data_IF_414503188651
#
_entry.id   IF_414503188651
#
_cell.length_a   1.000
_cell.length_b   1.000
_cell.length_c   1.000
_cell.angle_alpha   90.00
_cell.angle_beta   90.00
_cell.angle_gamma   90.00
#
_symmetry.space_group_name_H-M   'P 1'
#
loop_
_entity.id
_entity.type
_entity.pdbx_description
1 polymer ?
#
# COMPACT_ATOMS: atom_id res chain seq x y z
N UNK A 1 -17.17 17.72 -25.17
CA UNK A 1 -16.32 18.07 -26.34
C UNK A 1 -16.57 19.59 -26.93
N UNK A 2 -15.94 20.60 -27.00
CA UNK A 2 -16.19 21.67 -27.71
C UNK A 2 -16.54 21.45 -28.88
N UNK A 3 -17.37 21.85 -29.70
CA UNK A 3 -17.94 22.02 -30.84
C UNK A 3 -18.17 23.45 -31.07
N UNK A 4 -18.27 23.65 -32.38
CA UNK A 4 -18.30 24.93 -33.51
C UNK A 4 -19.88 25.53 -32.76
N UNK A 5 -20.60 24.82 -32.52
CA UNK A 5 -22.27 25.17 -31.95
C UNK A 5 -22.02 25.63 -30.36
N UNK A 6 -20.71 25.18 -29.74
CA UNK A 6 -20.67 25.92 -28.17
C UNK A 6 -19.68 26.85 -27.83
N UNK A 7 -18.74 26.68 -29.13
CA UNK A 7 -18.12 27.95 -29.48
C UNK A 7 -18.61 29.53 -28.72
N UNK A 8 -19.48 29.62 -29.21
CA UNK A 8 -20.20 31.09 -29.43
C UNK A 8 -20.55 31.10 -27.71
N UNK A 9 -21.26 30.07 -27.21
CA UNK A 9 -21.80 29.98 -25.71
C UNK A 9 -20.39 30.51 -25.09
N UNK A 10 -19.42 29.95 -25.28
CA UNK A 10 -17.96 29.85 -24.36
C UNK A 10 -17.48 31.04 -24.32
N UNK A 11 -17.58 31.99 -25.82
CA UNK A 11 -16.99 32.94 -25.82
C UNK A 11 -17.97 34.36 -25.40
N UNK A 12 -19.28 33.73 -24.74
CA UNK A 12 -20.52 34.83 -24.57
C UNK A 12 -19.79 34.72 -22.54
N UNK A 13 -19.39 33.71 -22.19
CA UNK A 13 -19.50 33.60 -20.69
C UNK A 13 -17.98 34.32 -20.24
N UNK A 14 -17.13 34.61 -21.04
CA UNK A 14 -16.06 35.46 -20.60
C UNK A 14 -14.66 34.88 -20.56
N UNK A 15 -14.59 33.46 -20.62
CA UNK A 15 -13.99 32.85 -20.05
C UNK A 15 -12.43 32.90 -21.32
N UNK A 16 -11.53 33.35 -20.96
CA UNK A 16 -9.96 33.53 -21.43
C UNK A 16 -9.60 31.96 -21.31
N UNK A 17 -9.78 31.40 -21.08
CA UNK A 17 -8.33 30.16 -20.57
C UNK A 17 -9.14 28.55 -20.12
N UNK A 18 -8.84 28.00 -20.86
CA UNK A 18 -9.94 26.50 -20.95
C UNK A 18 -8.49 25.32 -20.99
N UNK A 19 -8.47 25.16 -20.13
CA UNK A 19 -7.68 23.59 -19.79
C UNK A 19 -8.67 22.53 -20.61
N UNK A 20 -7.33 21.65 -21.82
CA UNK A 20 -7.82 21.02 -22.59
C UNK A 20 -7.38 19.38 -22.53
N UNK A 21 -7.72 18.78 -22.92
CA UNK A 21 -6.79 17.19 -22.77
C UNK A 21 -6.20 16.86 -23.89
N UNK A 22 -4.88 16.83 -24.00
CA UNK A 22 -3.70 16.16 -25.17
C UNK A 22 -4.72 14.88 -26.20
N UNK A 23 -4.78 15.16 -27.10
CA UNK A 23 -5.72 14.47 -28.20
C UNK A 23 -4.97 14.60 -29.61
N UNK A 24 -3.60 14.34 -29.94
CA UNK A 24 -2.15 14.47 -30.72
C UNK A 24 -1.62 13.14 -30.76
N UNK A 25 -1.55 12.00 -31.44
CA UNK A 25 -1.23 10.86 -31.76
C UNK A 25 0.13 11.01 -32.12
N UNK A 26 0.77 12.03 -32.82
CA UNK A 26 2.32 12.51 -33.58
C UNK A 26 3.22 12.21 -32.46
N UNK A 27 3.32 13.16 -30.98
CA UNK A 27 4.05 12.90 -29.80
C UNK A 27 3.90 12.22 -28.87
N UNK A 28 3.07 11.94 -28.00
CA UNK A 28 2.50 11.59 -26.76
C UNK A 28 1.90 10.29 -27.21
N UNK A 29 0.73 10.41 -28.04
CA UNK A 29 -0.75 9.62 -28.22
C UNK A 29 -1.48 9.90 -26.85
N UNK A 30 -3.06 10.04 -27.00
CA UNK A 30 -4.03 10.66 -26.77
C UNK A 30 -4.78 9.34 -25.34
N UNK A 31 -4.05 8.96 -24.42
CA UNK A 31 -3.89 7.84 -23.91
C UNK A 31 -5.26 8.11 -22.76
N UNK A 32 -5.38 9.39 -21.82
CA UNK A 32 -6.55 9.94 -21.21
C UNK A 32 -8.00 10.08 -22.33
N UNK A 33 -7.45 10.62 -23.46
CA UNK A 33 -8.59 11.43 -24.08
C UNK A 33 -9.10 9.87 -24.50
N UNK A 34 -8.31 9.36 -25.31
CA UNK A 34 -9.30 7.35 -25.91
C UNK A 34 -9.78 6.98 -24.51
N UNK A 35 -8.76 6.76 -23.68
CA UNK A 35 -9.60 5.96 -22.14
C UNK A 35 -10.86 6.78 -21.86
N UNK A 36 -11.23 8.32 -22.03
CA UNK A 36 -12.61 8.92 -21.77
C UNK A 36 -13.62 8.70 -22.37
N UNK A 37 -13.28 8.04 -24.16
CA UNK A 37 -13.92 7.95 -24.62
C UNK A 37 -14.27 6.60 -24.74
N UNK A 38 -13.62 5.76 -23.95
CA UNK A 38 -14.04 3.92 -24.80
C UNK A 38 -14.55 4.16 -22.72
N UNK A 39 -15.01 4.73 -21.71
CA UNK A 39 -15.49 4.62 -20.17
C UNK A 39 -17.05 4.74 -21.11
N UNK A 40 -17.68 3.85 -20.33
CA UNK A 40 -19.35 3.43 -20.41
C UNK A 40 -19.73 4.66 -18.98
N UNK A 41 -18.92 4.66 -18.13
CA UNK A 41 -19.35 5.26 -17.30
C UNK A 41 -19.81 6.81 -17.31
N UNK A 42 -20.41 7.54 -17.05
CA UNK A 42 -20.96 9.37 -17.44
C UNK A 42 -20.96 9.71 -15.82
N UNK A 43 -21.51 9.38 -14.64
CA UNK A 43 -21.57 9.34 -13.44
C UNK A 43 -20.28 9.17 -12.61
N UNK A 44 -19.78 9.93 -11.63
CA UNK A 44 -18.69 9.41 -10.68
C UNK A 44 -19.84 8.57 -10.07
N UNK A 45 -21.22 7.86 -9.48
CA UNK A 45 -21.72 6.69 -9.12
C UNK A 45 -21.78 5.59 -9.75
N UNK A 46 -21.62 6.53 -11.21
CA UNK A 46 -21.52 4.87 -12.27
C UNK A 46 -20.20 3.78 -12.15
N UNK A 47 -19.30 5.33 -12.52
CA UNK A 47 -17.87 4.55 -11.87
C UNK A 47 -17.53 3.88 -10.50
N UNK A 48 -17.68 4.16 -9.83
CA UNK A 48 -17.89 3.87 -8.11
C UNK A 48 -18.56 2.06 -8.25
N UNK A 49 -19.47 2.09 -9.11
CA UNK A 49 -20.41 0.69 -9.04
C UNK A 49 -19.55 -0.05 -9.84
N UNK A 50 -18.93 0.40 -10.85
CA UNK A 50 -17.98 -0.79 -12.28
C UNK A 50 -16.49 -0.96 -11.44
N UNK A 51 -16.26 0.13 -10.49
CA UNK A 51 -15.18 -0.50 -9.40
C UNK A 51 -15.56 -1.73 -8.60
N UNK A 52 -17.13 -1.46 -7.95
CA UNK A 52 -17.05 -2.32 -7.29
C UNK A 52 -17.67 -3.66 -7.72
N UNK A 53 -18.16 -3.91 -8.77
CA UNK A 53 -18.49 -4.74 -9.50
C UNK A 53 -17.16 -5.79 -10.15
N UNK A 54 -16.20 -4.98 -10.56
CA UNK A 54 -14.53 -5.48 -10.25
C UNK A 54 -13.90 -6.09 -9.71
N UNK A 55 -14.06 -5.64 -8.07
CA UNK A 55 -13.77 -6.17 -6.87
C UNK A 55 -14.62 -7.27 -6.16
N UNK A 56 -15.66 -6.97 -6.43
CA UNK A 56 -16.52 -8.18 -5.88
C UNK A 56 -17.29 -9.03 -6.83
N UNK A 57 -16.32 -9.67 -8.04
CA UNK A 57 -17.94 -10.03 -8.90
C UNK A 57 -19.01 -10.92 -8.24
N UNK A 58 -19.98 -11.06 -8.56
CA UNK A 58 -21.63 -11.75 -8.30
C UNK A 58 -22.14 -10.82 -7.00
N UNK A 59 -21.56 -9.88 -6.41
CA UNK A 59 -22.38 -9.13 -5.09
C UNK A 59 -23.08 -8.02 -5.98
N UNK A 60 -24.80 -7.98 -5.82
CA UNK A 60 -25.37 -6.93 -6.32
C UNK A 60 -24.96 -5.12 -5.90
N UNK A 61 -24.26 -4.31 -6.29
CA UNK A 61 -24.06 -3.13 -6.03
C UNK A 61 -25.10 -2.38 -5.38
N UNK A 62 -24.93 -1.64 -4.26
CA UNK A 62 -25.50 -0.43 -3.83
C UNK A 62 -25.13 0.54 -3.93
N UNK A 63 -25.54 1.55 -3.82
CA UNK A 63 -24.21 3.10 -4.00
C UNK A 63 -23.96 2.82 -2.36
N UNK A 64 -24.24 2.76 -1.43
CA UNK A 64 -23.78 3.07 -0.02
C UNK A 64 -22.80 1.71 -0.02
N UNK A 65 -22.78 0.16 -0.74
CA UNK A 65 -21.76 -0.32 -0.81
C UNK A 65 -20.35 -0.13 -1.55
N UNK A 66 -20.88 0.79 -3.01
CA UNK A 66 -19.97 1.13 -3.56
C UNK A 66 -18.95 2.34 -3.06
N UNK A 67 -19.58 3.38 -2.68
CA UNK A 67 -19.06 4.56 -1.84
C UNK A 67 -18.47 4.04 -0.75
N UNK A 68 -18.35 3.20 0.23
CA UNK A 68 -17.50 2.52 1.30
C UNK A 68 -16.37 2.27 0.64
N UNK A 69 -17.00 1.43 -0.12
CA UNK A 69 -15.70 0.15 -0.54
C UNK A 69 -14.66 1.25 -1.47
N UNK A 70 -14.80 2.10 -1.90
CA UNK A 70 -14.21 3.29 -3.01
C UNK A 70 -13.14 4.02 -1.69
N UNK A 71 -14.09 4.30 -0.74
CA UNK A 71 -13.69 5.08 0.37
C UNK A 71 -12.87 4.09 1.36
N UNK A 72 -12.93 3.01 1.80
CA UNK A 72 -12.45 1.91 2.15
C UNK A 72 -10.67 2.24 1.87
N UNK A 73 -11.07 1.81 0.50
CA UNK A 73 -9.72 1.78 -0.82
C UNK A 73 -8.18 2.43 -0.58
N UNK A 74 -9.00 3.70 -0.55
CA UNK A 74 -8.59 4.82 -1.04
C UNK A 74 -7.98 6.02 0.00
N UNK A 75 -8.98 5.82 1.05
CA UNK A 75 -9.28 7.13 1.50
C UNK A 75 -9.15 6.81 3.34
N UNK A 76 -9.35 5.55 3.57
CA UNK A 76 -9.77 4.70 5.13
C UNK A 76 -8.16 5.10 5.96
N UNK A 77 -7.67 5.53 6.64
CA UNK A 77 -6.46 5.41 7.40
C UNK A 77 -5.92 4.84 7.78
N UNK A 78 -7.36 3.08 8.57
CA UNK A 78 -7.33 2.54 9.12
C UNK A 78 -7.06 1.35 8.54
N UNK A 79 -7.34 1.40 7.11
CA UNK A 79 -7.42 0.46 5.87
C UNK A 79 -5.95 -0.09 4.96
N UNK A 80 -5.53 1.85 4.74
CA UNK A 80 -4.82 2.63 3.74
C UNK A 80 -3.80 3.33 4.55
N UNK A 81 -2.53 3.25 4.33
CA UNK A 81 -1.21 3.42 5.33
C UNK A 81 -0.38 3.00 4.82
N UNK A 82 0.60 3.93 3.87
CA UNK A 82 1.85 3.69 3.20
C UNK A 82 2.69 4.15 3.95
N UNK A 83 2.87 4.43 5.35
CA UNK A 83 4.08 4.49 6.33
C UNK A 83 4.99 5.59 5.69
N UNK A 84 5.23 5.94 6.67
CA UNK A 84 6.43 7.04 6.33
C UNK A 84 7.57 6.65 5.43
N UNK A 85 8.06 5.39 5.13
CA UNK A 85 8.89 4.98 4.36
C UNK A 85 8.51 4.93 2.88
N UNK A 86 7.01 4.49 3.03
CA UNK A 86 6.03 4.17 2.17
C UNK A 86 6.00 5.23 0.86
N UNK A 87 5.25 6.56 2.07
CA UNK A 87 5.46 7.82 1.19
C UNK A 87 6.70 8.63 1.14
N UNK A 88 7.67 8.08 1.90
CA UNK A 88 9.29 8.79 0.80
C UNK A 88 9.32 8.09 -0.58
N UNK A 89 9.35 6.64 -0.40
CA UNK A 89 9.54 5.99 -1.63
C UNK A 89 8.59 6.57 -2.93
N UNK A 90 7.24 6.74 -2.52
CA UNK A 90 6.40 7.33 -3.14
C UNK A 90 5.90 8.39 -3.82
N UNK A 91 6.62 9.62 -2.72
CA UNK A 91 6.63 10.99 -3.34
C UNK A 91 8.39 10.90 -4.11
N UNK A 92 9.23 10.24 -4.11
CA UNK A 92 10.82 10.57 -4.22
C UNK A 92 10.38 9.79 -6.11
N UNK A 93 9.52 8.89 -6.09
CA UNK A 93 9.21 8.64 -7.35
C UNK A 93 8.68 9.41 -8.30
N UNK A 94 7.82 9.99 -7.70
CA UNK A 94 6.59 11.18 -8.25
C UNK A 94 7.30 12.47 -8.71
N UNK A 95 8.64 12.38 -8.41
CA UNK A 95 9.62 13.56 -8.37
C UNK A 95 8.70 14.94 -7.44
N UNK A 96 8.19 14.65 -6.06
CA UNK A 96 7.41 15.22 -5.27
C UNK A 96 8.94 15.88 -4.55
N UNK A 97 9.74 16.29 -4.65
CA UNK A 97 11.24 16.52 -3.64
C UNK A 97 10.82 17.59 -2.42
N UNK A 98 9.77 18.65 -3.14
CA UNK A 98 9.76 19.99 -2.33
C UNK A 98 9.37 19.98 -0.85
N UNK A 99 8.77 18.52 -0.40
CA UNK A 99 7.70 18.84 1.08
C UNK A 99 8.49 17.77 1.86
N UNK A 100 9.07 16.83 2.14
CA UNK A 100 9.95 16.35 2.70
C UNK A 100 11.24 16.60 2.84
N UNK A 101 11.95 17.51 4.01
CA UNK A 101 12.70 17.74 4.34
C UNK A 101 13.54 16.24 4.89
N UNK A 102 15.19 16.23 4.83
CA UNK A 102 15.33 14.55 5.55
C UNK A 102 15.38 14.49 6.87
N UNK A 103 15.04 15.66 7.20
CA UNK A 103 15.12 15.75 8.95
C UNK A 103 13.76 15.19 9.59
N UNK A 104 12.36 15.82 8.87
CA UNK A 104 11.06 14.92 8.96
C UNK A 104 11.07 13.83 9.07
N UNK A 105 11.57 12.77 8.07
CA UNK A 105 11.34 11.38 8.13
C UNK A 105 12.00 10.25 9.07
N UNK A 106 12.60 10.92 9.92
CA UNK A 106 13.50 10.10 11.34
C UNK A 106 12.48 10.49 12.60
N UNK A 107 11.78 11.61 12.65
CA UNK A 107 11.39 12.26 13.91
C UNK A 107 9.82 11.34 13.39
N UNK A 108 9.30 10.31 14.53
CA UNK A 108 8.16 10.06 14.60
C UNK A 108 6.94 10.71 15.62
N UNK A 109 8.08 11.88 16.13
CA UNK A 109 6.98 12.80 17.04
C UNK A 109 6.42 13.93 16.60
N UNK A 110 7.12 13.98 15.16
CA UNK A 110 6.64 15.59 14.29
C UNK A 110 5.65 14.55 13.73
N UNK A 111 5.40 13.39 12.86
CA UNK A 111 4.88 12.40 12.72
C UNK A 111 3.00 12.69 13.51
N UNK A 112 3.34 12.66 14.72
CA UNK A 112 2.27 12.43 15.99
C UNK A 112 2.01 13.60 15.58
N UNK A 113 2.34 14.56 15.61
CA UNK A 113 1.76 16.27 16.02
C UNK A 113 1.35 16.53 15.23
N UNK A 114 1.83 16.63 13.61
CA UNK A 114 1.23 17.23 12.36
C UNK A 114 0.26 16.61 11.91
N UNK A 115 -0.22 15.01 12.44
CA UNK A 115 -1.31 14.59 11.55
C UNK A 115 -2.54 15.15 11.62
N UNK A 116 -2.72 16.01 12.51
CA UNK A 116 -4.27 16.74 12.58
C UNK A 116 -3.87 18.18 11.80
N UNK A 117 -2.48 18.89 11.65
CA UNK A 117 -2.76 20.19 10.66
C UNK A 117 -2.23 20.31 9.63
N UNK A 118 -1.31 19.50 8.82
CA UNK A 118 -0.59 18.94 8.13
C UNK A 118 -1.61 18.02 6.66
N UNK A 119 -2.00 17.19 7.57
CA UNK A 119 -3.24 16.09 6.75
C UNK A 119 -4.26 17.12 6.28
N UNK A 120 -5.01 17.55 7.05
CA UNK A 120 -6.58 18.58 6.82
C UNK A 120 -6.13 19.68 6.04
N UNK A 121 -4.57 20.39 5.88
CA UNK A 121 -4.23 20.78 4.99
C UNK A 121 -3.86 21.06 3.67
N UNK A 122 -2.91 19.45 3.48
CA UNK A 122 -2.91 18.90 1.99
C UNK A 122 -4.12 18.09 1.71
N UNK A 123 -5.25 17.37 2.48
CA UNK A 123 -6.69 17.22 2.01
C UNK A 123 -7.64 18.03 1.45
N UNK A 124 -7.24 19.44 2.08
CA UNK A 124 -7.86 20.57 2.00
C UNK A 124 -7.48 21.28 0.58
N UNK A 125 -6.24 21.30 0.40
CA UNK A 125 -5.65 22.12 -0.74
C UNK A 125 -5.23 21.14 -2.17
N UNK A 126 -5.13 19.72 -1.78
CA UNK A 126 -4.57 18.95 -2.99
C UNK A 126 -5.40 17.06 -3.07
N UNK A 127 -6.60 17.38 -1.99
CA UNK A 127 -7.50 15.81 -1.83
C UNK A 127 -6.56 14.74 -2.28
N UNK A 128 -6.79 13.73 -1.72
CA UNK A 128 -5.73 12.46 -2.15
C UNK A 128 -6.46 12.08 -3.80
N UNK A 129 -7.42 12.54 -4.77
CA UNK A 129 -7.34 12.28 -5.92
C UNK A 129 -5.98 12.66 -6.89
N UNK A 130 -4.79 13.81 -6.16
CA UNK A 130 -3.92 14.39 -7.12
C UNK A 130 -2.95 13.05 -7.12
N UNK A 131 -2.81 12.10 -6.13
CA UNK A 131 -1.75 10.99 -5.53
C UNK A 131 -2.42 10.11 -6.88
N UNK A 132 -3.19 9.73 -6.96
CA UNK A 132 -3.98 9.31 -8.36
C UNK A 132 -3.52 9.78 -9.73
N UNK A 133 -3.86 10.61 -10.13
CA UNK A 133 -3.69 11.82 -11.04
C UNK A 133 -2.44 11.70 -11.50
N UNK A 134 -1.21 11.91 -10.35
CA UNK A 134 0.25 11.96 -10.87
C UNK A 134 0.96 10.65 -11.22
N UNK A 135 0.17 9.30 -10.14
CA UNK A 135 0.45 8.11 -10.81
C UNK A 135 0.26 7.87 -12.17
N UNK A 136 -0.83 8.28 -12.69
CA UNK A 136 -1.52 8.27 -13.81
C UNK A 136 -0.56 9.20 -14.90
N UNK A 137 0.00 10.23 -14.65
CA UNK A 137 0.81 10.98 -15.32
C UNK A 137 1.89 10.15 -15.44
N UNK A 138 2.56 9.91 -14.35
CA UNK A 138 4.03 8.80 -14.17
C UNK A 138 4.07 8.01 -15.08
N UNK A 139 2.67 7.12 -15.10
CA UNK A 139 2.95 5.85 -16.11
C UNK A 139 2.58 6.01 -17.71
N UNK A 140 1.90 7.67 -18.01
CA UNK A 140 2.20 7.88 -19.30
C UNK A 140 3.55 8.28 -19.51
N UNK A 141 4.03 9.02 -18.81
CA UNK A 141 5.54 9.21 -19.25
C UNK A 141 6.41 8.23 -19.21
N UNK A 142 6.40 6.89 -18.52
CA UNK A 142 7.11 5.76 -18.78
C UNK A 142 6.63 5.18 -20.28
N UNK A 143 5.52 5.17 -20.34
CA UNK A 143 4.83 4.55 -21.51
C UNK A 143 5.64 5.81 -22.87
N UNK A 144 5.57 6.69 -22.81
CA UNK A 144 6.44 7.49 -23.75
C UNK A 144 7.94 7.45 -24.23
N UNK A 145 8.39 6.85 -22.77
CA UNK A 145 10.00 6.89 -23.14
C UNK A 145 10.74 7.65 -22.01
N UNK A 146 9.71 8.45 -21.00
CA UNK A 146 10.09 9.07 -20.26
C UNK A 146 10.68 8.37 -18.73
N UNK A 147 11.49 8.04 -18.35
CA UNK A 147 11.73 7.48 -17.45
C UNK A 147 12.32 5.77 -17.55
N UNK A 148 12.43 4.98 -16.36
CA UNK A 148 12.27 3.80 -16.03
C UNK A 148 11.64 2.99 -15.06
N UNK A 149 10.92 1.75 -15.71
CA UNK A 149 10.26 0.97 -14.40
C UNK A 149 11.43 0.61 -13.63
N UNK A 150 10.75 0.56 -12.48
CA UNK A 150 11.32 0.38 -11.45
C UNK A 150 11.70 -1.56 -11.61
N UNK A 151 13.22 -1.83 -11.29
CA UNK A 151 13.54 -3.30 -10.91
C UNK A 151 13.22 -3.58 -9.58
N UNK A 152 12.02 -4.67 -9.53
CA UNK A 152 11.57 -5.29 -8.38
C UNK A 152 12.37 -6.21 -7.80
N UNK A 153 13.51 -6.98 -8.20
CA UNK A 153 14.20 -7.53 -7.60
C UNK A 153 15.07 -6.68 -7.01
N UNK A 154 15.80 -5.49 -7.37
CA UNK A 154 17.10 -4.84 -6.61
C UNK A 154 16.52 -4.81 -5.22
N UNK A 155 17.75 -5.01 -4.42
CA UNK A 155 17.74 -5.18 -2.79
C UNK A 155 17.31 -3.69 -2.65
N UNK A 156 17.40 -2.64 -3.12
CA UNK A 156 16.70 -1.14 -3.23
C UNK A 156 16.04 -0.81 -2.99
N UNK A 157 14.52 -2.15 -3.68
CA UNK A 157 13.33 -2.11 -3.70
C UNK A 157 12.95 -3.12 -2.16
N UNK A 158 13.41 -4.38 -2.42
CA UNK A 158 13.26 -5.20 -1.60
C UNK A 158 14.14 -5.20 -0.34
N UNK A 159 12.89 -4.92 0.61
CA UNK A 159 13.70 -4.70 2.32
C UNK A 159 13.22 -6.08 2.82
N UNK A 160 13.93 -6.29 4.12
CA UNK A 160 14.55 -7.27 4.59
C UNK A 160 13.55 -6.65 6.21
N UNK A 161 12.44 -7.59 6.23
CA UNK A 161 11.67 -7.44 7.71
C UNK A 161 12.88 -8.41 8.87
N UNK A 162 13.18 -7.76 10.23
CA UNK A 162 13.30 -8.57 10.92
C UNK A 162 12.66 -9.31 12.05
N UNK A 163 13.06 -10.45 12.98
CA UNK A 163 11.91 -10.83 13.73
C UNK A 163 11.26 -9.65 14.85
N UNK A 164 11.62 -8.46 15.07
CA UNK A 164 11.03 -7.42 16.28
C UNK A 164 9.62 -7.01 15.32
N UNK A 165 10.09 -6.72 13.89
CA UNK A 165 9.02 -5.85 13.16
C UNK A 165 7.59 -7.07 12.61
N UNK A 166 8.32 -8.77 13.01
CA UNK A 166 6.77 -9.48 12.30
C UNK A 166 6.89 -9.61 13.62
N UNK A 167 6.66 -9.52 14.79
CA UNK A 167 6.46 -9.56 16.39
C UNK A 167 5.79 -9.01 16.55
N UNK A 168 6.38 -7.40 15.90
CA UNK A 168 5.40 -6.33 16.56
C UNK A 168 3.79 -6.55 15.93
N UNK A 169 3.74 -6.99 14.30
CA UNK A 169 2.87 -6.85 13.37
C UNK A 169 1.76 -7.83 14.15
N UNK A 170 2.54 -9.17 14.89
CA UNK A 170 1.65 -10.21 15.47
C UNK A 170 1.17 -9.54 16.48
N UNK A 171 1.79 -8.87 17.89
CA UNK A 171 1.39 -8.20 18.42
C UNK A 171 -0.28 -6.88 18.37
N UNK A 172 0.50 -6.66 16.99
CA UNK A 172 -0.77 -5.41 16.51
C UNK A 172 -2.03 -6.34 16.65
N UNK A 173 -1.80 -7.58 15.53
CA UNK A 173 -3.08 -8.51 15.38
C UNK A 173 -3.45 -9.25 16.66
N UNK A 174 -2.96 -9.22 17.76
CA UNK A 174 -3.72 -9.34 19.11
C UNK A 174 -4.55 -8.60 19.92
N UNK A 175 -4.04 -7.16 19.65
CA UNK A 175 -4.48 -5.94 20.36
C UNK A 175 -5.90 -6.11 19.51
N UNK A 176 -5.78 -5.51 17.62
CA UNK A 176 -7.13 -5.67 17.16
C UNK A 176 -7.97 -6.68 17.65
N UNK A 177 -8.25 -7.99 17.83
CA UNK A 177 -8.45 -8.64 18.86
C UNK A 177 -9.42 -8.71 20.02
N UNK A 178 -8.46 -7.79 20.78
CA UNK A 178 -8.57 -7.55 22.41
C UNK A 178 -9.65 -6.02 21.82
N UNK A 179 -9.22 -5.48 21.19
CA UNK A 179 -10.33 -4.15 20.90
C UNK A 179 -11.44 -4.38 20.33
N UNK A 180 -11.37 -5.53 19.41
CA UNK A 180 -12.86 -5.95 18.99
C UNK A 180 -14.21 -6.74 19.96
N UNK A 181 -12.74 -7.43 20.92
CA UNK A 181 -13.67 -7.99 22.06
C UNK A 181 -14.25 -7.12 23.05
N UNK A 182 -13.61 -6.13 23.17
CA UNK A 182 -13.73 -5.01 24.04
C UNK A 182 -15.22 -4.24 23.80
N UNK A 183 -14.93 -3.97 22.45
CA UNK A 183 -16.04 -3.12 21.65
C UNK A 183 -17.41 -4.02 21.98
N UNK A 184 -17.51 -5.21 21.45
CA UNK A 184 -18.78 -6.57 21.21
C UNK A 184 -19.01 -6.34 23.11
N UNK A 185 -18.20 -6.56 23.76
CA UNK A 185 -19.02 -6.65 25.40
C UNK A 185 -19.21 -5.46 25.79
N UNK A 186 -19.01 -4.42 25.51
CA UNK A 186 -19.02 -3.13 25.64
C UNK A 186 -20.59 -2.34 24.94
N UNK A 187 -20.85 -2.77 23.99
CA UNK A 187 -22.30 -3.13 23.10
C UNK A 187 -23.17 -4.00 23.58
N UNK A 188 -23.29 -5.11 24.55
CA UNK A 188 -23.70 -5.87 25.17
C UNK A 188 -24.46 -5.57 26.82
N UNK A 189 -23.11 -5.12 27.47
CA UNK A 189 -23.15 -4.81 28.94
C UNK A 189 -23.67 -3.12 29.30
N UNK A 190 -24.93 -3.94 30.12
CA UNK A 190 -25.05 -2.68 30.94
C UNK A 190 -23.66 -1.93 31.67
N UNK A 191 -24.02 -0.41 31.45
CA UNK A 191 -22.64 0.57 32.01
C UNK A 191 -22.56 0.53 33.06
N UNK A 192 -23.50 0.12 33.93
CA UNK A 192 -22.91 0.49 35.58
C UNK A 192 -22.69 -0.60 36.13
N UNK A 193 -21.04 -0.44 36.78
CA UNK A 193 -20.30 -1.17 37.79
C UNK A 193 -19.40 -1.55 36.74
N UNK A 194 -19.03 -1.54 35.22
CA UNK A 194 -18.16 -2.34 34.95
C UNK A 194 -16.52 -1.73 35.15
N UNK A 195 -15.56 -2.95 35.54
CA UNK A 195 -14.07 -2.24 35.46
C UNK A 195 -13.24 -2.87 34.02
N UNK A 196 -12.32 -1.66 33.97
CA UNK A 196 -11.50 -2.05 32.70
C UNK A 196 -11.11 -3.60 32.59
N UNK A 197 -10.85 -3.97 34.31
CA UNK A 197 -10.32 -5.30 34.13
C UNK A 197 -10.93 -6.77 33.63
N UNK A 198 -12.56 -6.12 33.93
CA UNK A 198 -13.65 -7.07 33.19
C UNK A 198 -14.09 -7.11 31.75
N UNK A 199 -13.25 -6.00 31.10
CA UNK A 199 -13.38 -5.98 29.46
C UNK A 199 -12.51 -6.69 28.83
N UNK A 200 -10.98 -6.40 29.59
CA UNK A 200 -9.64 -6.82 28.76
C UNK A 200 -9.51 -7.95 29.10
N UNK A 201 -8.79 -8.72 28.21
CA UNK A 201 -8.46 -9.89 28.31
C UNK A 201 -7.27 -10.09 27.33
N UNK A 202 -6.21 -10.62 27.92
CA UNK A 202 -4.47 -10.66 27.88
C UNK A 202 -4.49 -11.56 26.85
N UNK A 203 -5.52 -13.08 26.74
CA UNK A 203 -5.58 -14.10 25.86
C UNK A 203 -5.89 -14.10 23.80
N UNK A 204 -6.12 -13.31 23.99
CA UNK A 204 -5.62 -13.24 21.91
C UNK A 204 -4.49 -12.73 21.73
N UNK A 205 -4.01 -11.55 22.39
CA UNK A 205 -2.57 -11.18 22.76
C UNK A 205 -1.77 -12.67 22.44
N UNK A 206 -1.50 -13.21 23.62
CA UNK A 206 -0.61 -14.66 24.32
C UNK A 206 -0.86 -15.57 23.03
N UNK A 207 -2.08 -15.89 22.70
CA UNK A 207 -2.64 -16.67 21.48
C UNK A 207 -1.44 -16.32 20.74
N UNK A 208 -1.97 -14.93 19.84
CA UNK A 208 -1.20 -14.75 18.49
C UNK A 208 0.15 -15.16 18.39
N UNK A 209 0.59 -14.14 19.83
CA UNK A 209 2.20 -14.50 20.28
C UNK A 209 3.04 -16.05 19.57
N UNK A 210 1.62 -16.73 20.64
CA UNK A 210 2.64 -18.49 20.59
C UNK A 210 1.67 -18.64 19.21
N UNK A 211 1.07 -18.79 18.40
CA UNK A 211 0.53 -18.84 16.85
C UNK A 211 1.94 -18.45 16.10
N UNK A 212 2.65 -17.33 16.34
CA UNK A 212 3.58 -16.56 15.40
C UNK A 212 4.83 -17.77 15.71
N UNK A 213 5.48 -17.57 17.07
CA UNK A 213 6.52 -18.40 17.67
C UNK A 213 6.41 -19.55 17.14
N UNK A 214 5.34 -20.43 17.85
CA UNK A 214 5.01 -22.10 17.77
C UNK A 214 4.73 -22.83 15.90
N UNK A 215 4.24 -21.85 15.57
CA UNK A 215 3.07 -22.65 14.13
C UNK A 215 3.96 -21.53 12.86
N UNK A 216 4.69 -20.51 12.54
CA UNK A 216 5.40 -19.60 11.99
C UNK A 216 6.35 -20.40 11.09
N UNK A 217 6.20 -20.68 9.62
CA UNK A 217 7.26 -20.51 9.06
C UNK A 217 8.56 -20.33 8.62
N UNK A 218 8.85 -19.33 9.86
CA UNK A 218 10.28 -18.44 9.76
C UNK A 218 10.65 -18.54 11.78
N UNK A 219 9.62 -19.61 12.41
CA UNK A 219 10.02 -19.99 13.48
C UNK A 219 10.26 -20.94 13.31
N UNK A 220 11.74 -21.65 13.43
CA UNK A 220 12.22 -22.81 13.30
C UNK A 220 13.33 -23.19 14.43
N UNK A 221 13.61 -24.79 14.77
CA UNK A 221 14.68 -24.93 15.66
C UNK A 221 15.54 -24.14 15.21
N UNK A 222 16.26 -24.22 16.06
CA UNK A 222 17.64 -23.12 15.88
C UNK A 222 19.11 -24.55 15.93
N UNK A 223 19.85 -24.50 14.82
CA UNK A 223 20.40 -25.37 14.52
C UNK A 223 21.78 -24.85 15.65
N UNK A 224 22.22 -26.31 16.26
CA UNK A 224 23.11 -25.87 17.59
C UNK A 224 24.51 -26.96 17.38
N UNK A 225 24.80 -27.60 16.38
CA UNK A 225 25.92 -28.11 15.99
C UNK A 225 27.41 -27.21 16.94
N UNK A 226 27.45 -26.04 16.03
CA UNK A 226 28.89 -25.45 16.86
C UNK A 226 28.27 -23.90 16.80
N UNK A 227 29.02 -22.82 17.01
CA UNK A 227 28.65 -21.25 17.65
C UNK A 227 28.40 -20.78 15.90
N UNK A 228 28.81 -21.14 15.12
CA UNK A 228 29.20 -21.02 13.78
C UNK A 228 27.65 -20.93 12.97
N UNK A 229 27.00 -21.88 13.43
CA UNK A 229 26.30 -22.53 12.94
C UNK A 229 24.86 -22.06 13.30
N UNK A 230 24.70 -21.45 14.31
CA UNK A 230 23.73 -20.82 15.22
C UNK A 230 23.86 -19.39 14.66
N UNK A 231 25.09 -18.65 14.43
CA UNK A 231 25.08 -17.12 13.77
C UNK A 231 24.89 -17.62 12.02
N UNK A 232 25.16 -18.48 11.81
CA UNK A 232 24.26 -19.01 10.18
C UNK A 232 22.80 -18.91 9.98
N UNK A 233 22.19 -19.38 10.86
CA UNK A 233 20.66 -19.92 11.16
C UNK A 233 20.42 -18.67 11.37
N UNK A 234 20.61 -17.94 12.34
CA UNK A 234 20.18 -16.41 12.62
C UNK A 234 20.42 -15.51 12.06
N UNK A 235 20.91 -15.27 10.86
CA UNK A 235 21.49 -14.48 9.75
C UNK A 235 20.80 -14.91 8.50
N UNK A 236 19.89 -16.07 8.06
CA UNK A 236 19.52 -16.52 7.20
C UNK A 236 18.51 -15.59 6.62
N UNK A 237 18.43 -15.43 5.52
CA UNK A 237 17.17 -14.54 4.93
C UNK A 237 16.24 -15.55 4.16
N UNK A 238 14.93 -15.59 3.61
CA UNK A 238 13.92 -15.84 3.42
C UNK A 238 13.20 -15.36 2.52
N UNK A 239 12.70 -15.39 1.13
CA UNK A 239 11.37 -14.91 0.85
C UNK A 239 9.95 -15.28 0.86
N UNK A 240 10.19 -16.62 1.75
CA UNK A 240 8.81 -17.13 1.72
C UNK A 240 8.22 -16.31 3.46
N UNK A 241 6.99 -16.74 3.57
CA UNK A 241 6.46 -16.75 5.13
C UNK A 241 5.23 -15.34 5.23
N UNK A 242 4.20 -14.86 5.91
CA UNK A 242 3.76 -13.93 6.05
C UNK A 242 4.19 -12.57 5.10
N UNK A 243 2.93 -12.17 4.09
CA UNK A 243 3.17 -11.30 3.36
C UNK A 243 4.45 -11.48 2.37
N UNK A 244 5.35 -12.53 2.35
CA UNK A 244 6.23 -12.92 1.41
C UNK A 244 5.82 -13.64 -0.04
N UNK A 245 6.33 -14.98 -0.55
CA UNK A 245 5.89 -15.24 -2.14
C UNK A 245 5.99 -16.64 -1.32
N UNK A 246 4.81 -17.51 -1.84
CA UNK A 246 4.67 -19.11 -1.92
C UNK A 246 5.56 -19.41 -2.95
N UNK A 247 6.23 -20.33 -2.67
CA UNK A 247 6.62 -21.63 -3.78
C UNK A 247 6.67 -22.06 -5.40
N UNK A 248 4.90 -21.73 -5.33
CA UNK A 248 4.46 -21.83 -6.47
C UNK A 248 4.10 -20.79 -7.43
N UNK A 249 4.24 -19.29 -6.56
CA UNK A 249 4.10 -18.08 -7.54
C UNK A 249 5.12 -17.36 -7.67
N UNK A 250 6.35 -18.26 -7.36
CA UNK A 250 7.86 -17.85 -7.27
C UNK A 250 8.20 -17.84 -8.86
N UNK A 251 8.22 -16.53 -9.38
CA UNK A 251 8.95 -16.53 -10.99
C UNK A 251 10.41 -16.86 -11.38
N UNK A 252 10.86 -17.42 -12.41
CA UNK A 252 12.89 -17.90 -12.37
C UNK A 252 13.05 -16.43 -12.08
N UNK A 253 12.61 -14.94 -12.23
CA UNK A 253 13.56 -13.73 -12.16
C UNK A 253 13.82 -13.78 -10.32
N UNK A 254 12.41 -14.10 -9.66
CA UNK A 254 13.04 -13.92 -8.25
C UNK A 254 14.27 -15.06 -7.58
N UNK A 255 14.04 -15.94 -8.04
CA UNK A 255 15.31 -17.19 -8.44
C UNK A 255 16.29 -16.95 -8.22
N UNK A 256 16.84 -16.04 -9.33
CA UNK A 256 17.91 -15.79 -10.12
C UNK A 256 18.90 -14.91 -9.44
N UNK A 257 19.66 -14.89 -9.36
CA UNK A 257 21.23 -14.02 -8.58
C UNK A 257 21.41 -12.89 -9.59
N UNK A 258 20.87 -11.90 -8.78
CA UNK A 258 20.85 -10.04 -9.08
C UNK A 258 21.83 -9.42 -8.51
N UNK A 259 22.18 -8.33 -9.56
CA UNK A 259 23.88 -7.84 -9.39
C UNK A 259 24.13 -7.29 -7.89
N UNK A 260 22.83 -7.15 -7.12
CA UNK A 260 22.80 -5.78 -6.64
C UNK A 260 23.23 -7.31 -4.67
N UNK A 261 22.97 -8.68 -5.23
CA UNK A 261 23.54 -9.05 -4.02
C UNK A 261 24.68 -9.60 -3.82
N UNK A 262 25.46 -9.03 -4.71
CA UNK A 262 26.86 -8.38 -4.39
C UNK A 262 27.36 -7.90 -3.02
N UNK A 263 28.14 -8.81 -2.03
CA UNK A 263 28.35 -8.24 -0.57
C UNK A 263 27.30 -8.29 0.22
N UNK A 264 25.86 -9.10 0.09
CA UNK A 264 25.16 -9.14 0.67
C UNK A 264 24.29 -10.41 0.87
N UNK A 265 24.15 -11.00 -0.10
CA UNK A 265 23.56 -12.43 0.09
C UNK A 265 24.83 -13.50 -0.42
N UNK A 266 24.88 -14.65 0.09
CA UNK A 266 26.20 -15.87 -0.51
C UNK A 266 25.75 -16.21 -1.98
N UNK A 267 26.15 -16.40 -2.86
CA UNK A 267 25.52 -17.36 -4.01
C UNK A 267 25.32 -18.42 -3.68
N UNK A 268 26.43 -19.05 -2.38
CA UNK A 268 26.87 -20.94 -2.81
C UNK A 268 25.56 -21.33 -1.40
N UNK A 269 25.55 -20.54 -0.63
CA UNK A 269 24.70 -21.03 1.06
C UNK A 269 23.27 -20.97 0.13
N UNK A 270 22.98 -21.23 -0.82
CA UNK A 270 21.42 -21.39 -1.11
C UNK A 270 20.70 -22.35 -1.38
N UNK A 271 19.56 -22.88 -1.14
CA UNK A 271 18.76 -24.30 -1.15
C UNK A 271 18.99 -24.71 -2.87
N UNK A 272 18.65 -25.34 -3.24
CA UNK A 272 18.83 -26.34 -4.59
C UNK A 272 17.95 -26.93 -4.82
N UNK A 273 17.07 -26.95 -6.29
CA UNK A 273 16.28 -27.79 -6.73
C UNK A 273 14.58 -27.03 -6.66
N UNK A 274 13.27 -27.65 -5.95
CA UNK A 274 12.12 -26.71 -5.83
C UNK A 274 12.13 -25.90 -5.16
N UNK A 275 13.54 -25.67 -4.04
CA UNK A 275 13.48 -24.51 -3.16
C UNK A 275 14.34 -23.73 -3.25
N UNK A 276 14.92 -23.38 -4.92
CA UNK A 276 15.64 -22.38 -5.46
C UNK A 276 14.59 -20.77 -4.87
#
# INVERSE_FOLDING_TARGET
EISEENLDALLKTGITKIETLYTNDLDCGPFISDTLRADASKTQLDAMVEIYRMMRPGEPPTKESAENLFHNLFFNEERYDLSVVGRMKFNRRLDRTEEVGPDILFDSRYLSNHKEDSYSALIEEHGDSSDIVDVMKKLIDIRNGKGSVDDIDHLGNRRIRSVGEMAENQFRVGLVRVERAVKERLGVAESEGLMPQDLVNAKPVAAAMKEFFGSSQLSQFMDQNNPLSEITHKRRVSALGPGGLTRERAGFEVRDVHPTHYGRVCPIETPEGPNI
#
